data_IF_730685454085
#
_entry.id   IF_730685454085
#
_cell.length_a   1.000
_cell.length_b   1.000
_cell.length_c   1.000
_cell.angle_alpha   90.00
_cell.angle_beta   90.00
_cell.angle_gamma   90.00
#
_symmetry.space_group_name_H-M   'P 1'
#
loop_
_entity.id
_entity.type
_entity.pdbx_description
1 polymer ?
#
# COMPACT_ATOMS: atom_id res chain seq x y z
N UNK A 1 12.92 36.93 -19.32
CA UNK A 1 11.71 36.92 -18.21
C UNK A 1 11.44 35.07 -17.73
N UNK A 2 11.86 34.38 -16.81
CA UNK A 2 11.56 33.54 -16.83
C UNK A 2 10.14 32.58 -16.37
N UNK A 3 9.94 31.97 -16.41
CA UNK A 3 8.82 31.40 -16.14
C UNK A 3 9.18 31.02 -14.93
N UNK A 4 8.18 31.31 -13.30
CA UNK A 4 8.25 31.10 -12.23
C UNK A 4 7.38 30.27 -12.06
N UNK A 5 7.98 28.59 -12.49
CA UNK A 5 6.80 27.61 -12.06
C UNK A 5 6.48 27.56 -10.68
N UNK A 6 6.09 27.97 -9.71
CA UNK A 6 5.50 27.87 -8.52
C UNK A 6 5.03 26.41 -8.67
N UNK A 7 5.34 25.44 -8.44
CA UNK A 7 4.65 24.13 -8.02
C UNK A 7 3.92 24.34 -7.31
N UNK A 8 2.72 24.95 -6.74
CA UNK A 8 2.19 25.10 -5.88
C UNK A 8 1.61 23.58 -5.36
N UNK A 9 2.27 23.46 -3.60
CA UNK A 9 1.35 22.18 -3.31
C UNK A 9 0.04 21.33 -3.07
N UNK A 10 -0.52 23.10 -3.41
CA UNK A 10 -2.08 22.72 -3.64
C UNK A 10 -2.64 21.66 -4.68
N UNK A 11 -1.92 22.09 -6.24
CA UNK A 11 -1.77 20.91 -7.26
C UNK A 11 -1.74 19.82 -6.92
N UNK A 12 -0.65 19.29 -5.97
CA UNK A 12 0.01 17.42 -5.84
C UNK A 12 -1.44 17.54 -4.82
N UNK A 13 -1.74 18.05 -3.72
CA UNK A 13 -3.20 17.83 -3.20
C UNK A 13 -4.00 17.48 -3.52
N UNK A 14 -4.56 18.12 -4.50
CA UNK A 14 -5.97 18.29 -5.74
C UNK A 14 -5.60 16.87 -6.08
N UNK A 15 -4.62 16.61 -6.73
CA UNK A 15 -4.15 15.23 -7.67
C UNK A 15 -4.31 14.10 -6.79
N UNK A 16 -4.09 13.94 -5.79
CA UNK A 16 -4.30 12.82 -4.43
C UNK A 16 -5.48 12.78 -3.90
N UNK A 17 -6.50 14.18 -3.73
CA UNK A 17 -7.61 14.12 -3.96
C UNK A 17 -8.38 13.44 -5.05
N UNK A 18 -8.21 13.91 -5.82
CA UNK A 18 -8.99 13.12 -6.97
C UNK A 18 -8.51 11.95 -7.37
N UNK A 19 -7.44 11.74 -7.51
CA UNK A 19 -7.34 10.05 -7.57
C UNK A 19 -7.88 9.32 -6.17
N UNK A 20 -7.59 9.77 -4.87
CA UNK A 20 -9.06 9.32 -4.13
C UNK A 20 -10.51 8.95 -4.49
N UNK A 21 -10.43 10.10 -4.54
CA UNK A 21 -12.13 10.15 -5.41
C UNK A 21 -12.79 9.04 -6.39
N UNK A 22 -11.60 9.23 -7.54
CA UNK A 22 -11.74 8.28 -8.00
C UNK A 22 -11.89 6.93 -7.81
N UNK A 23 -11.52 5.82 -6.89
CA UNK A 23 -11.84 4.58 -6.23
C UNK A 23 -13.16 4.48 -5.68
N UNK A 24 -13.72 3.38 -6.55
CA UNK A 24 -14.84 2.48 -6.39
C UNK A 24 -14.68 2.20 -4.94
N UNK A 25 -15.56 1.78 -4.26
CA UNK A 25 -15.53 0.78 -2.94
C UNK A 25 -16.01 1.92 -1.99
N UNK A 26 -16.00 1.31 -0.79
CA UNK A 26 -16.75 1.91 0.85
C UNK A 26 -15.34 3.07 0.96
N UNK A 27 -14.43 3.07 0.56
CA UNK A 27 -13.00 3.97 1.06
C UNK A 27 -13.81 5.57 0.19
N UNK A 28 -13.93 5.07 -1.23
CA UNK A 28 -13.92 6.49 -1.78
C UNK A 28 -15.30 6.85 -1.95
N UNK A 29 -16.32 6.20 -1.16
CA UNK A 29 -17.61 6.65 -0.69
C UNK A 29 -17.87 7.11 0.64
N UNK A 30 -16.11 6.71 0.96
CA UNK A 30 -15.77 7.73 2.79
C UNK A 30 -15.44 9.12 2.38
N UNK A 31 -14.34 9.06 1.51
CA UNK A 31 -13.69 10.11 1.24
C UNK A 31 -14.53 11.42 0.59
N UNK A 32 -15.25 11.09 -0.79
CA UNK A 32 -16.08 11.73 -1.35
C UNK A 32 -17.43 12.27 0.16
N UNK A 33 -17.54 11.15 1.15
CA UNK A 33 -18.24 12.07 2.30
C UNK A 33 -17.73 12.69 3.15
N UNK A 34 -16.82 12.21 3.58
CA UNK A 34 -15.63 13.98 4.66
C UNK A 34 -15.56 15.03 3.42
N UNK A 35 -15.51 14.96 2.37
CA UNK A 35 -14.81 16.30 1.91
C UNK A 35 -16.16 16.97 1.65
N UNK A 36 -17.58 16.58 1.46
CA UNK A 36 -18.62 17.42 1.01
C UNK A 36 -18.65 17.89 2.81
N UNK A 37 -18.19 16.84 3.88
CA UNK A 37 -19.06 17.26 5.02
C UNK A 37 -18.07 18.08 5.89
N UNK A 38 -16.65 18.32 5.15
CA UNK A 38 -15.73 19.35 5.67
C UNK A 38 -16.05 20.79 4.86
N UNK A 39 -16.43 20.42 3.72
CA UNK A 39 -16.68 21.81 2.54
C UNK A 39 -17.84 22.68 3.77
N UNK A 40 -18.83 21.72 3.45
CA UNK A 40 -20.20 22.27 4.43
C UNK A 40 -20.23 22.67 5.76
N UNK A 41 -19.51 22.24 6.39
CA UNK A 41 -19.01 22.48 7.94
C UNK A 41 -18.47 23.74 8.12
N UNK A 42 -19.17 25.04 9.09
CA UNK A 42 -19.14 26.07 9.75
C UNK A 42 -18.53 25.93 10.92
N UNK A 43 -18.62 24.76 11.56
CA UNK A 43 -18.33 24.56 13.26
C UNK A 43 -16.91 24.12 13.00
N UNK A 44 -16.20 24.77 13.82
CA UNK A 44 -14.55 23.91 14.35
C UNK A 44 -14.89 22.36 14.92
N UNK A 45 -16.10 22.19 15.84
CA UNK A 45 -16.32 20.81 16.04
C UNK A 45 -16.73 19.87 14.73
N UNK A 46 -17.19 20.27 14.66
CA UNK A 46 -17.78 18.96 12.99
C UNK A 46 -15.94 18.65 12.54
N UNK A 47 -15.54 19.66 11.86
CA UNK A 47 -14.26 19.83 11.42
C UNK A 47 -13.23 18.86 12.26
N UNK A 48 -13.04 19.22 13.58
CA UNK A 48 -12.09 18.12 14.33
C UNK A 48 -12.81 16.70 14.33
N UNK A 49 -14.08 16.50 13.94
CA UNK A 49 -14.31 15.42 14.36
C UNK A 49 -14.03 14.63 12.95
N UNK A 50 -14.28 15.04 11.71
CA UNK A 50 -14.15 14.79 10.58
C UNK A 50 -12.37 14.48 10.65
N UNK A 51 -11.27 15.17 11.16
CA UNK A 51 -10.10 15.45 11.15
C UNK A 51 -10.19 13.98 11.98
N UNK A 52 -10.57 13.48 12.91
CA UNK A 52 -10.08 12.44 13.74
C UNK A 52 -10.73 11.59 13.33
N UNK A 53 -11.78 11.29 12.80
CA UNK A 53 -12.38 10.73 11.63
C UNK A 53 -11.57 9.48 10.86
N UNK A 54 -11.04 11.04 9.92
CA UNK A 54 -9.77 9.99 9.13
C UNK A 54 -8.57 9.93 9.94
N UNK A 55 -7.93 9.90 11.25
CA UNK A 55 -6.93 9.71 11.14
C UNK A 55 -7.90 8.12 12.35
N UNK A 56 -8.21 8.25 12.85
CA UNK A 56 -9.31 6.61 13.19
C UNK A 56 -9.30 5.63 11.87
N UNK A 57 -9.13 6.01 10.74
CA UNK A 57 -9.30 5.30 9.52
C UNK A 57 -8.08 4.67 9.42
N UNK A 58 -7.08 5.64 9.81
CA UNK A 58 -5.44 5.31 9.47
C UNK A 58 -4.92 4.46 10.46
N UNK A 59 -5.40 3.96 11.60
CA UNK A 59 -5.33 3.67 12.79
C UNK A 59 -4.70 2.28 12.18
N UNK A 60 -5.45 1.15 11.80
CA UNK A 60 -4.88 0.10 10.96
C UNK A 60 -3.99 -0.39 10.56
N UNK A 61 -3.78 0.75 9.74
CA UNK A 61 -2.41 0.93 8.83
C UNK A 61 -0.99 1.07 10.11
N UNK A 62 -1.26 1.85 10.88
CA UNK A 62 -0.58 2.45 12.18
C UNK A 62 0.18 0.81 12.77
N UNK A 63 -1.34 0.41 13.76
CA UNK A 63 -1.55 -0.87 14.07
C UNK A 63 -0.80 -1.99 13.63
N UNK A 64 -0.69 -2.52 11.97
CA UNK A 64 -0.26 -3.30 11.41
C UNK A 64 1.14 -3.32 10.93
N UNK A 65 1.91 -2.03 11.07
CA UNK A 65 3.51 -1.98 11.49
C UNK A 65 3.80 -2.13 12.76
N UNK A 66 2.87 -1.71 14.22
CA UNK A 66 3.79 -1.83 15.04
C UNK A 66 3.44 -3.73 15.63
N UNK A 67 2.34 -4.08 15.35
CA UNK A 67 2.55 -5.65 15.21
C UNK A 67 3.20 -6.31 14.76
N UNK A 68 3.67 -6.31 13.42
CA UNK A 68 4.94 -6.36 12.68
C UNK A 68 5.95 -6.44 13.21
N UNK A 69 6.68 -5.31 14.04
CA UNK A 69 7.74 -5.17 14.21
C UNK A 69 7.83 -6.16 15.88
N UNK A 70 6.61 -6.25 16.56
CA UNK A 70 6.72 -6.87 17.53
C UNK A 70 6.69 -8.01 17.28
N UNK A 71 6.59 -8.69 15.91
CA UNK A 71 6.11 -10.13 15.93
C UNK A 71 7.50 -10.86 15.38
N UNK A 72 8.44 -9.71 14.65
CA UNK A 72 10.20 -9.81 14.48
C UNK A 72 10.54 -9.99 15.30
N UNK A 73 10.46 -8.84 16.15
CA UNK A 73 11.47 -9.00 17.57
C UNK A 73 10.69 -10.38 18.57
N UNK A 74 10.28 -10.61 18.27
CA UNK A 74 10.03 -12.03 19.08
C UNK A 74 8.92 -11.45 20.54
N UNK A 75 8.70 -10.74 20.56
CA UNK A 75 7.51 -10.11 21.92
C UNK A 75 6.58 -10.82 21.51
N UNK A 76 5.92 -11.37 20.57
CA UNK A 76 4.69 -12.00 20.69
C UNK A 76 4.92 -12.96 19.78
N UNK A 77 4.10 -14.14 19.95
CA UNK A 77 3.83 -15.14 19.85
C UNK A 77 2.80 -15.84 18.41
N UNK A 78 1.70 -14.68 18.57
CA UNK A 78 1.11 -15.06 17.56
C UNK A 78 1.30 -15.76 16.37
N UNK A 79 -0.06 -15.62 15.24
CA UNK A 79 -0.03 -16.40 13.95
C UNK A 79 0.62 -15.14 13.51
N UNK A 80 1.02 -14.83 12.19
CA UNK A 80 1.33 -14.15 11.23
C UNK A 80 0.00 -13.36 10.50
N UNK A 81 -1.15 -14.71 10.25
CA UNK A 81 -2.56 -13.92 10.13
C UNK A 81 -3.21 -13.64 10.61
N UNK A 82 -3.09 -13.96 12.38
CA UNK A 82 -3.51 -12.67 13.27
C UNK A 82 -2.72 -11.10 13.37
N UNK A 83 -1.46 -11.22 13.39
CA UNK A 83 -0.89 -9.96 13.17
C UNK A 83 -1.31 -8.80 11.75
N UNK A 84 -1.75 -10.01 10.87
CA UNK A 84 -2.29 -8.96 9.73
C UNK A 84 -3.31 -8.59 9.55
N UNK A 85 -4.41 -9.16 10.87
CA UNK A 85 -6.03 -8.69 10.52
C UNK A 85 -6.42 -7.77 10.23
N UNK A 86 -5.43 -6.46 10.91
CA UNK A 86 -5.77 -5.32 10.56
C UNK A 86 -5.55 -4.57 9.22
N UNK A 87 -4.24 -5.18 8.70
CA UNK A 87 -4.16 -5.24 7.04
C UNK A 87 -5.64 -5.12 6.23
N UNK A 88 -6.16 -7.02 6.46
CA UNK A 88 -7.39 -7.35 5.88
C UNK A 88 -8.73 -6.43 6.17
N UNK A 89 -8.65 -5.81 7.08
CA UNK A 89 -9.29 -4.98 7.23
C UNK A 89 -9.47 -3.28 6.94
N UNK A 90 -8.41 -3.17 6.34
CA UNK A 90 -8.03 -2.21 5.47
C UNK A 90 -8.29 -2.66 4.15
N UNK A 91 -7.61 -3.81 3.59
CA UNK A 91 -8.18 -4.61 2.02
C UNK A 91 -9.89 -3.95 2.37
N UNK A 92 -10.51 -4.80 3.18
CA UNK A 92 -12.04 -4.97 2.83
C UNK A 92 -12.51 -3.26 3.00
N UNK A 93 -11.95 -2.58 3.94
CA UNK A 93 -12.54 -0.92 3.87
C UNK A 93 -12.12 -0.54 1.74
N UNK A 94 -11.06 -1.16 1.19
CA UNK A 94 -10.37 -0.86 0.16
C UNK A 94 -11.41 -1.53 -0.87
N UNK A 95 -11.61 -2.31 -1.04
CA UNK A 95 -12.50 -3.25 -1.73
C UNK A 95 -13.42 -2.12 -2.51
N UNK A 96 -13.14 -2.24 -3.81
CA UNK A 96 -13.59 -1.59 -5.17
C UNK A 96 -14.06 -2.38 -6.20
N UNK A 97 -13.99 -4.01 -5.67
CA UNK A 97 -14.49 -5.12 -6.95
C UNK A 97 -13.46 -4.99 -8.17
N UNK A 98 -12.11 -4.72 -8.02
CA UNK A 98 -11.15 -4.91 -8.62
C UNK A 98 -10.67 -6.08 -8.82
N UNK A 99 -10.23 -6.45 -9.79
CA UNK A 99 -9.28 -7.84 -10.23
C UNK A 99 -8.17 -7.59 -9.22
N UNK A 100 -7.08 -5.96 -9.48
CA UNK A 100 -6.24 -6.02 -8.56
C UNK A 100 -6.48 -5.61 -6.64
N UNK A 101 -7.82 -5.19 -6.28
CA UNK A 101 -7.98 -5.82 -5.21
C UNK A 101 -7.97 -7.11 -4.68
N UNK A 102 -8.64 -7.97 -5.42
CA UNK A 102 -8.84 -9.37 -4.67
C UNK A 102 -7.25 -9.91 -5.01
N UNK A 103 -6.56 -9.74 -6.01
CA UNK A 103 -5.04 -9.91 -6.10
C UNK A 103 -4.23 -9.37 -5.35
N UNK A 104 -4.79 -8.26 -4.79
CA UNK A 104 -3.67 -7.67 -2.95
C UNK A 104 -4.04 -7.97 -2.21
N UNK A 105 -5.47 -8.75 -1.82
CA UNK A 105 -6.19 -9.58 -0.60
C UNK A 105 -5.26 -10.91 -0.80
N UNK A 106 -5.50 -11.55 -1.64
CA UNK A 106 -4.95 -12.72 -2.17
C UNK A 106 -3.64 -12.49 -1.72
N UNK A 107 -2.59 -11.94 -2.20
CA UNK A 107 -0.86 -12.25 -1.89
C UNK A 107 -1.21 -11.63 0.00
N UNK A 108 -1.78 -10.67 0.19
CA UNK A 108 -1.21 -11.04 1.92
C UNK A 108 -2.05 -11.65 2.62
N UNK A 109 -3.16 -12.78 2.04
CA UNK A 109 -3.47 -14.29 2.57
C UNK A 109 -2.16 -15.18 2.49
N UNK A 110 -1.70 -14.90 0.91
CA UNK A 110 -0.58 -16.28 0.70
C UNK A 110 0.79 -15.80 1.70
N UNK A 111 1.13 -14.59 2.36
CA UNK A 111 2.42 -13.94 2.90
C UNK A 111 1.83 -14.40 4.35
N UNK A 112 0.91 -14.32 4.84
CA UNK A 112 0.42 -14.62 6.06
C UNK A 112 0.82 -16.21 6.00
N UNK A 113 -0.13 -16.87 5.14
CA UNK A 113 0.36 -18.63 5.22
C UNK A 113 1.44 -18.96 4.78
N UNK A 114 2.30 -18.11 4.46
CA UNK A 114 3.53 -18.41 4.26
C UNK A 114 4.63 -18.56 6.11
N UNK A 115 4.76 -17.41 6.01
CA UNK A 115 5.09 -17.14 7.11
C UNK A 115 4.70 -17.65 8.32
N UNK A 116 3.78 -18.43 8.49
CA UNK A 116 2.97 -19.13 9.30
C UNK A 116 3.56 -20.67 9.52
N UNK A 117 4.36 -20.69 7.97
CA UNK A 117 5.03 -22.52 7.70
C UNK A 117 3.75 -23.50 7.13
N UNK A 118 2.47 -22.43 6.99
CA UNK A 118 1.05 -23.31 6.27
C UNK A 118 0.98 -23.98 5.26
N UNK A 119 2.32 -23.05 4.53
CA UNK A 119 2.53 -23.77 3.06
C UNK A 119 3.86 -23.50 2.26
N UNK A 120 4.19 -24.36 1.64
CA UNK A 120 5.71 -24.59 1.36
C UNK A 120 6.12 -24.00 0.01
N UNK A 121 5.64 -23.38 -0.53
CA UNK A 121 6.09 -22.49 -1.77
C UNK A 121 6.69 -22.06 -1.59
N UNK A 122 7.61 -21.85 -2.77
CA UNK A 122 8.67 -20.31 -3.32
C UNK A 122 7.95 -19.40 -3.15
N UNK A 123 8.37 -18.54 -3.01
CA UNK A 123 8.18 -17.07 -2.62
C UNK A 123 8.06 -16.40 -4.29
N UNK A 124 8.13 -16.73 -5.13
CA UNK A 124 7.64 -16.11 -6.28
C UNK A 124 6.21 -17.05 -6.45
N UNK A 125 6.14 -17.81 -5.75
CA UNK A 125 4.72 -18.57 -6.43
C UNK A 125 3.43 -18.04 -5.04
N UNK A 126 4.20 -17.21 -4.03
CA UNK A 126 3.51 -16.58 -3.06
C UNK A 126 3.03 -15.28 -3.48
N UNK A 127 4.19 -14.89 -4.43
CA UNK A 127 3.61 -13.57 -5.05
C UNK A 127 2.86 -13.53 -6.76
N UNK A 128 2.41 -14.45 -7.11
CA UNK A 128 1.65 -14.62 -8.26
C UNK A 128 0.30 -13.31 -8.45
N UNK A 129 -0.12 -13.38 -7.21
CA UNK A 129 -1.51 -12.30 -7.60
C UNK A 129 -0.86 -11.36 -7.78
N UNK A 130 -0.12 -10.92 -7.18
CA UNK A 130 0.86 -9.32 -7.41
C UNK A 130 1.09 -9.17 -8.90
N UNK A 131 1.79 -10.31 -9.48
CA UNK A 131 1.85 -10.26 -11.00
C UNK A 131 0.40 -10.17 -11.98
N UNK A 132 -0.66 -10.96 -11.54
CA UNK A 132 -1.75 -11.07 -12.07
C UNK A 132 -2.33 -9.15 -12.03
N UNK A 133 -1.98 -8.85 -10.39
CA UNK A 133 -2.62 -7.52 -10.68
C UNK A 133 -2.02 -6.35 -11.75
N UNK A 134 -0.84 -6.76 -11.43
CA UNK A 134 0.16 -5.93 -12.41
C UNK A 134 -0.36 -6.01 -14.08
N UNK A 135 -1.02 -7.01 -14.49
CA UNK A 135 -1.41 -6.63 -15.58
C UNK A 135 -3.13 -6.32 -15.84
N UNK A 136 -3.81 -5.51 -14.89
CA UNK A 136 -5.11 -4.96 -14.95
C UNK A 136 -4.36 -3.31 -14.74
N UNK A 137 -3.05 -3.07 -14.71
CA UNK A 137 -2.37 -1.74 -14.32
C UNK A 137 -1.50 -1.94 -16.00
N UNK A 138 -2.14 -1.03 -16.73
CA UNK A 138 -1.31 -0.68 -17.71
C UNK A 138 -0.50 0.72 -17.80
N UNK A 139 0.55 0.77 -16.59
CA UNK A 139 1.36 1.83 -16.32
C UNK A 139 2.75 1.69 -16.75
N UNK A 140 3.64 2.74 -17.09
CA UNK A 140 4.86 2.75 -17.12
C UNK A 140 6.48 2.29 -16.43
N UNK A 141 5.63 2.40 -14.93
CA UNK A 141 6.39 1.92 -14.05
C UNK A 141 6.19 0.12 -13.15
N UNK A 142 5.37 -0.44 -14.19
CA UNK A 142 4.78 -1.65 -13.82
C UNK A 142 5.99 -2.94 -13.90
N UNK A 143 7.26 -3.05 -14.97
CA UNK A 143 8.26 -3.86 -15.17
C UNK A 143 8.90 -3.49 -14.12
N UNK A 144 9.45 -2.38 -13.06
CA UNK A 144 10.42 -2.07 -12.17
C UNK A 144 9.49 -2.50 -11.36
N UNK A 145 8.52 -2.84 -10.55
CA UNK A 145 7.54 -3.56 -9.79
C UNK A 145 8.05 -5.05 -9.45
N UNK A 146 7.45 -5.21 -11.07
CA UNK A 146 8.18 -6.92 -11.33
C UNK A 146 8.87 -7.72 -11.02
N UNK A 147 10.36 -6.42 -11.51
CA UNK A 147 11.17 -7.14 -11.45
C UNK A 147 12.12 -6.80 -10.12
N UNK A 148 11.36 -6.10 -8.94
CA UNK A 148 11.17 -5.97 -7.54
C UNK A 148 10.88 -7.26 -6.68
N UNK A 149 9.66 -7.48 -7.21
CA UNK A 149 8.90 -8.79 -6.29
C UNK A 149 9.40 -10.01 -7.07
N UNK A 150 10.60 -10.12 -8.29
CA UNK A 150 11.21 -11.41 -9.01
C UNK A 150 12.66 -11.56 -7.60
N UNK A 151 13.40 -10.16 -7.55
CA UNK A 151 14.35 -10.10 -6.31
C UNK A 151 14.23 -10.68 -5.03
N UNK A 152 12.97 -9.75 -4.55
CA UNK A 152 12.51 -10.34 -3.62
C UNK A 152 11.89 -11.87 -3.15
N UNK A 153 11.50 -12.46 -4.05
CA UNK A 153 11.29 -13.88 -4.57
C UNK A 153 12.30 -14.60 -3.89
N UNK A 154 13.39 -14.42 -4.80
CA UNK A 154 14.82 -15.64 -5.21
C UNK A 154 15.32 -15.15 -3.98
N UNK A 155 15.55 -14.17 -3.16
CA UNK A 155 16.69 -13.55 -2.12
C UNK A 155 15.76 -14.25 -0.86
N UNK A 156 14.15 -14.16 -0.97
CA UNK A 156 13.50 -14.73 0.16
C UNK A 156 13.49 -16.25 0.34
N UNK A 157 14.10 -17.07 -1.19
CA UNK A 157 14.16 -18.72 -1.66
C UNK A 157 15.36 -19.04 -1.17
N UNK A 158 16.34 -18.13 -0.43
CA UNK A 158 17.95 -18.54 -0.70
C UNK A 158 18.39 -18.63 -1.73
N UNK A 159 17.62 -18.65 -2.78
CA UNK A 159 18.23 -18.75 -4.30
C UNK A 159 19.02 -18.18 -4.94
N UNK A 160 19.09 -16.86 -4.42
CA UNK A 160 20.62 -15.73 -4.73
C UNK A 160 20.90 -15.43 -3.39
N UNK A 161 21.83 -14.84 -3.32
CA UNK A 161 22.57 -14.32 -1.92
C UNK A 161 22.77 -12.85 -1.87
N UNK A 162 22.18 -12.09 -2.75
CA UNK A 162 22.33 -10.72 -3.01
C UNK A 162 22.48 -9.98 -1.71
N UNK A 163 23.24 -8.22 -1.44
CA UNK A 163 22.80 -7.78 -0.54
C UNK A 163 21.82 -7.58 -0.95
N UNK A 164 20.84 -6.58 0.53
CA UNK A 164 19.63 -6.27 -0.04
C UNK A 164 19.34 -5.06 -0.65
N UNK A 165 20.74 -3.84 -0.74
CA UNK A 165 20.40 -3.15 -1.82
C UNK A 165 20.46 -3.18 -2.94
N UNK A 166 21.05 -4.64 -3.73
CA UNK A 166 20.86 -4.70 -4.82
C UNK A 166 19.54 -5.38 -5.30
N UNK A 167 19.09 -5.91 -3.96
CA UNK A 167 17.42 -6.61 -4.41
C UNK A 167 16.49 -5.59 -4.53
N UNK A 168 16.72 -3.97 -3.59
CA UNK A 168 15.57 -3.11 -4.23
C UNK A 168 16.39 -1.91 -5.21
N UNK A 169 17.17 -2.81 -5.66
CA UNK A 169 17.44 -1.70 -6.86
C UNK A 169 16.56 -1.13 -7.87
N UNK A 170 15.43 -2.02 -8.05
CA UNK A 170 14.36 -1.75 -9.08
C UNK A 170 13.55 -0.56 -8.70
N UNK A 171 13.61 -0.67 -7.22
CA UNK A 171 12.95 0.82 -6.99
C UNK A 171 13.46 1.53 -6.14
N UNK A 172 14.54 1.87 -5.85
CA UNK A 172 15.20 3.26 -5.59
C UNK A 172 16.25 3.66 -6.52
N UNK A 173 16.16 3.24 -7.49
CA UNK A 173 16.47 3.61 -8.95
C UNK A 173 15.64 4.11 -9.96
N UNK A 174 14.52 4.30 -10.01
CA UNK A 174 13.40 5.00 -10.77
C UNK A 174 13.30 6.07 -9.43
N UNK A 175 13.18 5.75 -8.69
CA UNK A 175 12.68 6.72 -7.68
C UNK A 175 14.19 7.82 -7.15
N UNK A 176 15.37 7.57 -7.62
CA UNK A 176 16.34 8.75 -7.62
C UNK A 176 16.30 9.41 -8.74
N UNK A 177 15.93 8.58 -9.97
CA UNK A 177 15.87 9.44 -11.54
C UNK A 177 14.86 10.18 -11.52
N UNK A 178 13.60 9.79 -10.86
CA UNK A 178 12.20 10.44 -10.27
C UNK A 178 12.57 11.72 -9.83
N UNK A 179 13.12 11.74 -8.16
CA UNK A 179 13.75 12.53 -7.56
C UNK A 179 14.49 13.89 -8.22
N UNK A 180 15.55 13.45 -9.10
CA UNK A 180 16.44 14.31 -9.77
C UNK A 180 15.55 15.32 -11.20
N UNK A 181 15.00 15.06 -11.70
CA UNK A 181 13.87 15.60 -12.43
C UNK A 181 12.90 16.11 -12.21
N UNK A 182 13.01 16.83 -10.72
CA UNK A 182 12.05 17.57 -9.64
C UNK A 182 13.01 18.77 -9.54
#
# INVERSE_FOLDING_TARGET
MAPTTTFTREGSYAKFSEAAKARHGPLGYMARGYEKLLQQSKTLCVRLSLVLGGLLLLLPAVLTLLFICWKVDGVIDWSWATVLVFVWMYDVLACNGTLAWLCGFLLHLFVALRLDGHVDWSWICVFIPSFVAILDWSGSSDGCYALQLIFLGLQLDHTVTWSWLVVFIPTWVPSIIGGLIF
#
